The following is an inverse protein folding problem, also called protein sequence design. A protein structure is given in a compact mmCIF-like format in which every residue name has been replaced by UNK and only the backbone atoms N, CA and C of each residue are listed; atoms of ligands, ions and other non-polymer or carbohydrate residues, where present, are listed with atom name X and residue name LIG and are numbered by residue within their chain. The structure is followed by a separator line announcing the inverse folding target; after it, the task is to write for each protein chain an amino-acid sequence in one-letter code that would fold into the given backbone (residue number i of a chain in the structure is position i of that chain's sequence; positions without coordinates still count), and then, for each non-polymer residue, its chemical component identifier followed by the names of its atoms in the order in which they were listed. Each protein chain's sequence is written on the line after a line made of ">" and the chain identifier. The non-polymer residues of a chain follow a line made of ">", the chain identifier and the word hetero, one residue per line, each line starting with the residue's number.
data_IF_274820252440
#
_entry.id   IF_274820252440
#
_cell.length_a   1.000
_cell.length_b   1.000
_cell.length_c   1.000
_cell.angle_alpha   90.00
_cell.angle_beta   90.00
_cell.angle_gamma   90.00
#
_symmetry.space_group_name_H-M   'P 1'
#
loop_
_entity.id
_entity.type
_entity.pdbx_description
1 polymer ?
#
# COMPACT_ATOMS: atom_id res chain seq x y z
N UNK A 1 -0.11 7.66 -7.08
CA UNK A 1 1.21 8.30 -6.07
C UNK A 1 1.61 9.20 -6.39
N UNK A 2 0.74 10.56 -6.53
CA UNK A 2 1.06 11.92 -5.82
C UNK A 2 0.77 12.07 -4.55
N UNK A 3 1.77 12.79 -4.01
CA UNK A 3 2.37 13.02 -2.92
C UNK A 3 2.77 11.85 -1.69
N UNK A 4 3.16 10.76 -2.27
CA UNK A 4 4.11 9.97 -1.14
C UNK A 4 5.36 10.06 -1.87
N UNK A 5 6.34 10.47 -0.63
CA UNK A 5 7.58 10.25 -0.85
C UNK A 5 8.26 8.90 -0.65
N UNK A 6 9.73 9.07 -1.44
CA UNK A 6 10.12 7.49 -1.12
C UNK A 6 11.68 7.75 -1.64
N UNK A 7 12.54 6.87 -1.11
CA UNK A 7 13.95 7.07 -1.93
C UNK A 7 13.98 6.09 -3.04
N UNK A 8 14.41 6.43 -4.28
CA UNK A 8 15.11 5.42 -5.50
C UNK A 8 15.84 4.36 -5.11
N UNK A 9 15.45 3.50 -4.75
CA UNK A 9 16.61 2.08 -4.48
C UNK A 9 15.45 1.27 -5.22
N UNK A 10 16.44 -0.21 -5.58
CA UNK A 10 16.53 -1.56 -6.25
C UNK A 10 15.49 -2.11 -5.19
N UNK A 11 15.67 -1.87 -3.84
CA UNK A 11 14.84 -2.54 -3.16
C UNK A 11 13.41 -2.36 -3.06
N UNK A 12 12.86 -1.22 -3.84
CA UNK A 12 11.62 -1.21 -3.97
C UNK A 12 10.65 -1.64 -5.36
N UNK A 13 11.61 -2.22 -6.08
CA UNK A 13 11.47 -2.63 -7.70
C UNK A 13 10.21 -3.54 -7.07
N UNK A 14 10.24 -4.61 -6.36
CA UNK A 14 9.71 -5.80 -5.77
C UNK A 14 7.99 -5.77 -5.18
N UNK A 15 8.20 -4.47 -4.41
CA UNK A 15 7.25 -3.83 -3.83
C UNK A 15 6.58 -2.66 -4.90
N UNK A 16 6.86 -2.63 -5.66
CA UNK A 16 5.83 -1.32 -6.55
C UNK A 16 4.26 -1.67 -6.27
N UNK A 17 3.59 -0.47 -5.63
CA UNK A 17 2.22 -0.94 -6.09
C UNK A 17 1.14 -1.81 -6.63
N UNK A 18 1.78 -1.70 -8.07
CA UNK A 18 1.32 -2.35 -9.06
C UNK A 18 1.16 -4.11 -8.95
N UNK A 19 2.75 -4.65 -8.32
CA UNK A 19 2.93 -5.51 -7.93
C UNK A 19 1.96 -6.39 -6.79
N UNK A 20 1.20 -5.77 -6.17
CA UNK A 20 -0.13 -6.07 -5.01
C UNK A 20 -1.59 -6.29 -5.94
N UNK A 21 -2.26 -6.82 -5.48
CA UNK A 21 -3.95 -6.76 -5.81
C UNK A 21 -4.30 -5.24 -5.57
N UNK A 22 -5.33 -4.57 -5.88
CA UNK A 22 -5.91 -3.15 -5.55
C UNK A 22 -6.67 -3.81 -4.11
N UNK A 23 -6.07 -2.68 -3.19
CA UNK A 23 -6.55 -3.00 -1.80
C UNK A 23 -8.05 -2.99 -1.58
N UNK A 24 -8.61 -1.37 -2.18
CA UNK A 24 -10.17 -1.57 -2.75
C UNK A 24 -10.76 -3.17 -2.79
N UNK A 25 -10.19 -4.26 -4.07
CA UNK A 25 -11.14 -5.11 -4.10
C UNK A 25 -10.93 -5.93 -3.33
N UNK A 26 -9.34 -6.00 -2.69
CA UNK A 26 -9.43 -7.21 -1.05
C UNK A 26 -10.32 -6.53 -0.07
N UNK A 27 -10.53 -5.49 0.35
CA UNK A 27 -11.72 -5.40 1.23
C UNK A 27 -12.83 -5.11 0.75
N UNK A 28 -13.63 -4.96 -0.52
CA UNK A 28 -14.84 -5.37 -0.85
C UNK A 28 -15.14 -7.07 -0.68
N UNK A 29 -14.35 -7.43 -1.06
CA UNK A 29 -14.50 -9.37 -1.19
C UNK A 29 -14.39 -9.55 0.51
N UNK A 30 -13.67 -9.06 1.23
CA UNK A 30 -13.90 -9.17 3.04
C UNK A 30 -15.05 -8.68 3.56
N UNK A 31 -15.84 -8.12 2.78
CA UNK A 31 -16.81 -7.38 4.09
C UNK A 31 -17.40 -7.55 4.83
N UNK A 32 -18.19 -8.41 4.53
CA UNK A 32 -18.54 -9.84 5.26
C UNK A 32 -18.09 -10.07 6.96
N UNK A 33 -16.63 -10.28 6.46
CA UNK A 33 -15.62 -11.12 7.83
C UNK A 33 -15.26 -9.72 8.89
N UNK A 34 -15.48 -8.43 7.81
CA UNK A 34 -13.87 -7.39 8.75
C UNK A 34 -15.14 -6.08 9.38
N UNK A 35 -14.76 -5.54 9.84
CA UNK A 35 -14.96 -4.25 9.79
C UNK A 35 -13.74 -3.10 9.80
N UNK A 36 -14.25 -1.80 9.25
CA UNK A 36 -12.52 -0.98 9.11
C UNK A 36 -13.07 -0.02 10.65
N UNK A 37 -12.28 -0.06 11.25
CA UNK A 37 -11.84 0.62 12.19
C UNK A 37 -11.29 2.46 11.86
N UNK A 38 -10.28 2.12 11.04
CA UNK A 38 -9.76 3.08 10.50
C UNK A 38 -9.49 2.77 9.18
N UNK A 39 -8.86 3.88 8.38
CA UNK A 39 -8.48 4.04 6.83
C UNK A 39 -7.12 4.99 7.33
N UNK A 40 -5.65 4.17 6.53
CA UNK A 40 -4.59 5.19 6.65
C UNK A 40 -4.43 5.87 5.48
N UNK A 41 -3.68 6.91 5.25
CA UNK A 41 -3.22 7.51 3.95
C UNK A 41 -1.58 7.33 3.99
N UNK A 42 -0.44 6.85 3.30
CA UNK A 42 0.66 6.72 2.75
C UNK A 42 1.13 8.20 3.02
N UNK A 43 2.63 8.22 3.65
CA UNK A 43 2.82 10.00 3.49
C UNK A 43 4.58 9.27 2.68
N UNK A 44 5.32 8.23 3.68
CA UNK A 44 6.62 8.02 3.12
C UNK A 44 6.59 6.91 3.11
N UNK A 45 7.62 6.42 2.40
CA UNK A 45 8.17 4.62 2.18
C UNK A 45 9.59 4.61 2.48
N UNK A 46 9.55 3.94 3.57
CA UNK A 46 11.36 3.91 4.18
C UNK A 46 11.53 2.59 4.18
N UNK A 47 12.55 1.95 3.39
CA UNK A 47 12.96 1.10 3.26
C UNK A 47 14.34 0.33 3.92
N UNK A 48 14.90 -0.50 4.52
CA UNK A 48 16.22 -0.65 5.16
C UNK A 48 17.42 -0.14 4.17
N UNK A 49 18.27 0.00 4.38
CA UNK A 49 19.94 -0.58 3.62
C UNK A 49 19.89 -2.11 3.74
#
# INVERSE_FOLDING_TARGET
>A
MADIEYRDTEAFIDEIPQAYKPIDRVMADAADLVSVRHTLRQLVNVKGD
#
